data_IF_253370769624
#
_entry.id   IF_253370769624
#
_cell.length_a   1.000
_cell.length_b   1.000
_cell.length_c   1.000
_cell.angle_alpha   90.00
_cell.angle_beta   90.00
_cell.angle_gamma   90.00
#
_symmetry.space_group_name_H-M   'P 1'
#
loop_
_entity.id
_entity.type
_entity.pdbx_description
1 polymer ?
#
# COMPACT_ATOMS: atom_id res chain seq x y z
N UNK A 1 -20.95 10.98 -9.14
CA UNK A 1 -20.78 9.62 -9.14
C UNK A 1 -21.12 8.91 -8.35
N UNK A 2 -21.63 7.23 -8.20
CA UNK A 2 -21.44 6.41 -7.23
C UNK A 2 -20.42 5.66 -6.93
N UNK A 3 -19.63 5.88 -5.99
CA UNK A 3 -18.45 4.89 -5.58
C UNK A 3 -18.46 4.02 -4.53
N UNK A 4 -18.33 3.00 -4.88
CA UNK A 4 -18.07 1.68 -3.91
C UNK A 4 -16.44 2.17 -3.40
N UNK A 5 -16.11 2.05 -2.21
CA UNK A 5 -14.89 2.06 -1.73
C UNK A 5 -14.96 1.08 -0.23
N UNK A 6 -13.71 -0.09 -0.56
CA UNK A 6 -13.48 -1.09 0.29
C UNK A 6 -12.51 -0.65 1.67
N UNK A 7 -12.35 -1.28 2.21
CA UNK A 7 -11.45 -1.11 3.04
C UNK A 7 -11.36 0.55 3.73
N UNK A 8 -12.81 0.84 3.87
CA UNK A 8 -12.94 1.98 4.40
C UNK A 8 -12.76 2.37 5.54
N UNK A 9 -12.51 1.80 6.41
CA UNK A 9 -12.20 1.62 8.52
C UNK A 9 -10.71 1.85 8.20
N UNK A 10 -9.46 1.49 7.25
CA UNK A 10 -8.28 1.37 6.92
C UNK A 10 -7.60 2.53 6.66
N UNK A 11 -6.34 3.21 6.61
CA UNK A 11 -5.41 4.37 6.63
C UNK A 11 -5.69 5.09 5.05
N UNK A 12 -5.42 4.41 3.89
CA UNK A 12 -5.80 4.89 2.76
C UNK A 12 -7.51 4.63 2.17
N UNK A 13 -8.95 3.57 2.50
CA UNK A 13 -9.63 4.11 2.25
C UNK A 13 -10.08 4.70 3.15
N UNK A 14 -9.99 5.26 4.36
CA UNK A 14 -10.66 6.19 4.89
C UNK A 14 -10.14 7.98 4.29
N UNK A 15 -9.23 7.81 3.91
CA UNK A 15 -8.89 9.25 2.88
C UNK A 15 -9.54 9.47 1.89
N UNK A 16 -9.59 7.96 0.98
CA UNK A 16 -10.35 8.00 -0.60
C UNK A 16 -11.48 8.16 0.32
N UNK A 17 -12.53 8.18 0.90
CA UNK A 17 -13.62 8.68 1.33
C UNK A 17 -14.08 9.29 1.96
N UNK A 18 -13.28 9.94 2.41
CA UNK A 18 -13.23 11.48 3.30
C UNK A 18 -13.03 12.68 1.47
N UNK A 19 -12.06 12.00 0.78
CA UNK A 19 -11.58 13.20 -0.54
C UNK A 19 -12.98 12.79 -1.50
N UNK A 20 -13.40 12.16 -1.94
CA UNK A 20 -14.15 12.06 -2.48
C UNK A 20 -15.91 11.98 -2.34
N UNK A 21 -16.24 12.21 -0.84
CA UNK A 21 -17.49 12.70 -0.59
C UNK A 21 -17.27 14.47 -0.47
N UNK A 22 -16.13 14.88 -0.15
CA UNK A 22 -15.93 16.48 -0.76
C UNK A 22 -15.69 16.83 -1.88
N UNK A 23 -15.68 15.92 -2.60
CA UNK A 23 -16.03 16.54 -4.24
C UNK A 23 -16.82 16.34 -4.73
N UNK A 24 -18.10 16.40 -3.79
CA UNK A 24 -19.44 15.61 -4.49
C UNK A 24 -20.15 14.50 -4.89
N UNK A 25 -18.99 13.16 -4.66
CA UNK A 25 -19.56 11.86 -5.02
C UNK A 25 -20.24 11.75 -3.67
N UNK A 26 -21.33 10.69 -4.28
CA UNK A 26 -22.12 9.72 -3.32
C UNK A 26 -21.18 8.03 -3.33
N UNK A 27 -20.77 8.20 -1.85
CA UNK A 27 -19.46 6.60 -1.51
C UNK A 27 -20.41 6.06 -0.81
N UNK A 28 -20.42 4.59 -1.00
CA UNK A 28 -20.89 3.48 -0.28
C UNK A 28 -18.99 2.96 0.13
N UNK A 29 -18.84 3.16 1.21
CA UNK A 29 -18.12 2.73 2.30
C UNK A 29 -18.33 1.56 2.61
N UNK A 30 -17.05 0.44 2.19
CA UNK A 30 -17.20 -0.95 2.92
C UNK A 30 -15.99 -1.29 3.80
N UNK A 31 -16.21 -1.83 4.85
CA UNK A 31 -15.35 -2.46 5.70
C UNK A 31 -15.56 -3.71 6.82
N UNK A 32 -14.44 -4.71 7.17
CA UNK A 32 -15.08 -5.70 8.32
C UNK A 32 -15.20 -5.33 9.70
N UNK A 33 -14.56 -3.74 10.07
CA UNK A 33 -15.07 -3.33 11.63
C UNK A 33 -16.48 -2.89 11.79
N UNK A 34 -16.75 -2.77 12.87
CA UNK A 34 -18.22 -2.50 13.02
C UNK A 34 -18.64 -0.82 12.53
N UNK A 35 -19.90 -0.68 12.45
CA UNK A 35 -20.01 1.09 11.92
C UNK A 35 -19.33 1.82 12.79
N UNK A 36 -19.53 1.77 14.44
CA UNK A 36 -18.67 2.83 15.42
C UNK A 36 -17.20 3.27 15.00
N UNK A 37 -16.63 2.12 14.13
CA UNK A 37 -15.27 2.21 14.08
C UNK A 37 -15.17 2.71 12.75
N UNK A 38 -16.04 3.37 12.28
CA UNK A 38 -16.01 3.89 11.09
C UNK A 38 -15.85 5.63 10.90
N UNK A 39 -15.09 6.66 11.04
CA UNK A 39 -14.97 7.59 11.08
C UNK A 39 -15.31 8.77 10.32
N UNK A 40 -16.11 8.56 8.68
CA UNK A 40 -16.59 9.56 8.13
C UNK A 40 -18.05 9.14 8.07
N UNK A 41 -19.02 8.84 9.04
CA UNK A 41 -20.45 8.27 8.42
C UNK A 41 -21.51 9.58 8.64
N UNK A 42 -20.82 10.98 8.75
CA UNK A 42 -21.55 12.10 8.15
C UNK A 42 -21.00 12.43 6.78
N UNK A 43 -20.10 11.62 5.89
CA UNK A 43 -19.98 11.78 4.65
C UNK A 43 -20.22 10.60 3.76
N UNK A 44 -20.66 9.46 3.95
CA UNK A 44 -20.81 8.12 3.63
C UNK A 44 -21.67 7.06 4.04
N UNK A 45 -21.85 6.63 3.35
CA UNK A 45 -23.05 5.43 3.75
C UNK A 45 -22.35 4.48 4.35
N UNK A 46 -21.84 3.89 5.38
CA UNK A 46 -21.24 2.74 5.34
C UNK A 46 -21.55 1.46 5.73
N UNK A 47 -21.43 0.29 5.52
CA UNK A 47 -21.48 -1.23 5.43
C UNK A 47 -20.72 -2.25 5.60
N UNK A 48 -20.69 -3.37 6.88
CA UNK A 48 -20.37 -3.87 7.34
C UNK A 48 -19.88 -5.22 6.66
N UNK A 49 -18.46 -5.34 5.91
CA UNK A 49 -18.51 -6.32 4.91
C UNK A 49 -17.46 -6.84 5.14
N UNK A 50 -16.79 -8.22 5.41
CA UNK A 50 -15.51 -9.10 5.56
C UNK A 50 -15.67 -9.65 3.81
N UNK A 51 -14.83 -9.12 2.97
CA UNK A 51 -14.62 -9.64 1.90
C UNK A 51 -13.93 -11.02 1.80
N UNK A 52 -13.70 -11.58 3.01
CA UNK A 52 -13.32 -13.41 3.15
C UNK A 52 -14.61 -13.65 3.01
N UNK A 53 -15.63 -13.21 3.31
CA UNK A 53 -17.09 -14.01 3.30
C UNK A 53 -17.55 -14.65 2.39
N UNK A 54 -16.78 -14.02 0.81
CA UNK A 54 -17.73 -14.14 -0.31
C UNK A 54 -18.31 -12.82 -0.92
N UNK A 55 -18.53 -12.77 -2.02
CA UNK A 55 -19.41 -11.73 -2.78
C UNK A 55 -20.67 -11.46 -2.27
N UNK A 56 -20.86 -10.55 -2.58
CA UNK A 56 -21.76 -9.24 -1.39
C UNK A 56 -22.48 -8.79 -2.44
N UNK A 57 -23.95 -8.38 -2.95
CA UNK A 57 -24.16 -7.35 -3.74
C UNK A 57 -24.16 -6.72 -2.64
N UNK A 58 -24.14 -5.09 -3.97
CA UNK A 58 -24.46 -3.39 -3.09
C UNK A 58 -25.51 -3.43 -2.38
N UNK A 59 -26.35 -3.23 -1.27
CA UNK A 59 -27.46 -3.01 -0.66
C UNK A 59 -27.88 -1.98 -1.53
N UNK A 60 -29.17 -2.07 -2.41
CA UNK A 60 -29.88 -1.26 -2.61
C UNK A 60 -29.73 -1.41 -4.92
N UNK A 61 -30.62 -0.65 -5.63
CA UNK A 61 -30.83 -0.99 -6.93
C UNK A 61 -29.68 -0.25 -7.92
N UNK A 62 -28.76 1.01 -7.37
CA UNK A 62 -28.05 1.54 -7.73
C UNK A 62 -26.61 0.76 -8.43
N UNK A 63 -26.37 0.99 -9.58
CA UNK A 63 -25.04 0.80 -10.56
C UNK A 63 -24.20 1.92 -9.90
N UNK A 64 -22.97 1.23 -9.41
CA UNK A 64 -21.69 1.74 -8.97
C UNK A 64 -20.84 2.17 -10.24
N UNK A 65 -20.43 3.55 -10.40
CA UNK A 65 -20.12 3.78 -11.46
C UNK A 65 -18.20 3.44 -11.05
N UNK A 66 -18.21 3.38 -9.96
CA UNK A 66 -16.52 2.96 -9.77
C UNK A 66 -16.28 2.26 -8.53
N UNK A 67 -15.52 1.12 -8.44
CA UNK A 67 -14.91 0.59 -7.12
C UNK A 67 -13.61 0.81 -6.64
N UNK A 68 -13.20 1.28 -5.53
CA UNK A 68 -11.65 1.70 -5.51
C UNK A 68 -11.80 0.32 -3.70
N UNK A 69 -10.92 -0.52 -4.49
CA UNK A 69 -10.54 -1.42 -3.50
C UNK A 69 -8.90 -0.85 -2.68
N UNK A 70 -9.30 -0.89 -1.65
CA UNK A 70 -8.06 -0.25 -1.04
C UNK A 70 -7.88 -1.38 0.46
N UNK A 71 -9.49 -2.44 0.49
CA UNK A 71 -9.01 -3.40 1.41
C UNK A 71 -7.95 -4.67 1.01
N UNK A 72 -6.96 -4.92 2.37
CA UNK A 72 -5.66 -5.89 2.13
C UNK A 72 -5.16 -6.03 3.27
N UNK A 73 -4.87 -7.24 3.50
CA UNK A 73 -4.02 -7.57 4.56
C UNK A 73 -2.22 -7.19 4.06
N UNK A 74 -1.70 -6.00 4.57
CA UNK A 74 -0.48 -5.31 4.34
C UNK A 74 -0.09 -5.28 5.57
N UNK A 75 1.33 -6.13 5.71
CA UNK A 75 2.19 -6.77 6.53
C UNK A 75 3.03 -7.71 6.11
N UNK A 76 4.10 -8.36 6.40
CA UNK A 76 5.08 -8.88 5.70
C UNK A 76 5.05 -10.27 6.70
N UNK A 77 4.39 -10.18 7.62
CA UNK A 77 4.18 -11.46 8.55
C UNK A 77 2.68 -12.13 8.78
N UNK A 78 2.35 -13.41 9.24
CA UNK A 78 1.09 -13.79 8.75
C UNK A 78 1.07 -15.05 8.38
N UNK A 79 -0.38 -16.05 8.33
CA UNK A 79 -0.09 -16.89 7.70
C UNK A 79 -0.64 -16.78 6.32
N UNK A 80 -0.06 -17.93 5.74
CA UNK A 80 -0.21 -17.99 3.90
C UNK A 80 -1.74 -18.02 3.71
N UNK A 81 -2.51 -18.87 4.71
CA UNK A 81 -4.26 -18.75 4.47
C UNK A 81 -4.27 -17.45 4.43
N UNK A 82 -4.49 -16.79 5.46
CA UNK A 82 -5.15 -15.56 5.40
C UNK A 82 -4.27 -14.45 4.61
N UNK A 83 -3.07 -14.06 3.91
CA UNK A 83 -2.97 -13.92 2.89
C UNK A 83 -4.05 -14.21 1.87
N UNK A 84 -4.21 -15.51 1.52
CA UNK A 84 -4.80 -15.75 0.17
C UNK A 84 -6.57 -15.16 0.45
N UNK A 85 -6.67 -16.01 1.55
CA UNK A 85 -8.17 -15.49 1.89
C UNK A 85 -8.85 -13.88 1.28
N UNK A 86 -7.79 -13.05 2.32
CA UNK A 86 -7.80 -11.69 2.10
C UNK A 86 -7.39 -10.94 0.75
N UNK A 87 -6.40 -11.22 0.04
CA UNK A 87 -5.59 -10.54 -0.82
C UNK A 87 -6.01 -10.81 -2.47
N UNK A 88 -6.50 -12.27 -2.25
CA UNK A 88 -6.74 -13.11 -3.60
C UNK A 88 -8.38 -12.86 -3.53
N UNK A 89 -8.71 -14.41 -2.62
CA UNK A 89 -10.38 -14.32 -2.66
C UNK A 89 -10.78 -13.26 -2.54
N UNK A 90 -10.54 -12.85 -1.67
CA UNK A 90 -11.17 -11.22 -0.69
C UNK A 90 -11.42 -10.42 -2.52
N UNK A 91 -10.36 -10.20 -3.03
CA UNK A 91 -10.18 -9.48 -4.34
C UNK A 91 -11.11 -9.95 -5.39
N UNK A 92 -11.08 -10.90 -5.44
CA UNK A 92 -12.31 -11.68 -6.34
C UNK A 92 -13.58 -11.40 -5.84
N UNK A 93 -13.74 -11.94 -4.76
CA UNK A 93 -14.92 -11.52 -4.16
C UNK A 93 -15.44 -10.37 -4.25
N UNK A 94 -14.79 -9.00 -3.99
CA UNK A 94 -15.52 -7.53 -4.55
C UNK A 94 -15.05 -7.16 -5.90
N UNK A 95 -14.65 -8.39 -7.04
CA UNK A 95 -14.77 -8.12 -8.21
C UNK A 95 -16.21 -8.61 -8.87
N UNK A 96 -16.45 -9.77 -8.04
CA UNK A 96 -17.70 -10.43 -8.48
C UNK A 96 -19.04 -9.52 -7.95
N UNK A 97 -18.79 -8.89 -6.82
CA UNK A 97 -19.60 -8.16 -6.22
C UNK A 97 -20.63 -6.88 -6.81
N UNK A 98 -19.84 -6.34 -8.11
CA UNK A 98 -19.93 -5.34 -8.44
C UNK A 98 -19.94 -5.47 -10.16
N UNK A 99 -20.88 -4.36 -10.71
CA UNK A 99 -21.27 -4.69 -12.55
C UNK A 99 -19.96 -4.71 -13.22
N UNK A 100 -19.57 -5.06 -14.29
CA UNK A 100 -18.77 -5.90 -14.85
C UNK A 100 -18.15 -4.06 -15.54
N UNK A 101 -19.08 -3.35 -15.62
CA UNK A 101 -18.70 -1.83 -16.19
C UNK A 101 -18.28 -1.21 -15.42
N UNK A 102 -18.76 -0.85 -14.28
CA UNK A 102 -18.20 0.14 -12.92
C UNK A 102 -16.56 -0.16 -13.08
N UNK A 103 -16.32 1.11 -13.15
CA UNK A 103 -14.31 1.05 -13.23
C UNK A 103 -13.57 0.65 -11.45
N UNK A 104 -12.90 -0.31 -12.23
CA UNK A 104 -12.27 -0.84 -10.67
C UNK A 104 -10.75 -0.60 -10.75
N UNK A 105 -10.65 0.61 -9.65
CA UNK A 105 -9.21 0.60 -9.27
C UNK A 105 -8.84 -0.14 -7.80
N UNK A 106 -7.83 -0.92 -8.36
CA UNK A 106 -7.15 -1.40 -7.28
C UNK A 106 -5.93 -1.10 -7.13
N UNK A 107 -5.68 -0.82 -5.55
CA UNK A 107 -4.57 -0.68 -4.77
C UNK A 107 -3.67 -1.66 -4.66
N UNK A 108 -2.37 -1.96 -5.43
CA UNK A 108 -1.47 -2.79 -5.30
C UNK A 108 -0.24 -2.35 -4.52
N UNK A 109 0.96 -2.56 -4.98
CA UNK A 109 2.19 -2.23 -3.88
C UNK A 109 3.28 -2.44 -5.15
N UNK A 110 4.22 -1.79 -4.96
CA UNK A 110 5.43 -1.96 -5.57
C UNK A 110 6.55 -3.00 -5.71
N UNK A 111 6.06 -3.49 -4.33
CA UNK A 111 6.70 -4.72 -3.57
C UNK A 111 6.49 -5.98 -4.72
N UNK A 112 5.64 -5.93 -5.82
CA UNK A 112 5.86 -6.92 -6.96
C UNK A 112 6.68 -7.13 -7.90
N UNK A 113 7.61 -6.20 -7.97
CA UNK A 113 8.65 -6.02 -8.73
C UNK A 113 9.51 -6.78 -8.12
N UNK A 114 10.81 -7.29 -9.01
CA UNK A 114 11.73 -7.91 -8.78
C UNK A 114 12.67 -7.25 -7.97
N UNK A 115 13.11 -7.23 -6.44
CA UNK A 115 13.86 -6.78 -5.49
C UNK A 115 15.60 -7.06 -5.76
N UNK A 116 15.52 -7.86 -6.61
CA UNK A 116 17.15 -7.83 -7.43
C UNK A 116 17.19 -7.54 -8.98
N UNK A 117 16.59 -6.93 -9.10
CA UNK A 117 16.52 -6.27 -10.43
C UNK A 117 18.14 -4.52 -10.29
N UNK A 118 18.50 -4.37 -11.57
CA UNK A 118 19.63 -3.56 -11.50
C UNK A 118 19.14 -2.42 -11.23
N UNK A 119 19.86 -1.63 -10.92
CA UNK A 119 19.82 -0.22 -10.04
C UNK A 119 18.95 0.85 -11.62
N UNK A 120 18.36 1.94 -10.83
CA UNK A 120 17.33 2.82 -11.89
C UNK A 120 15.66 2.91 -11.77
N UNK A 121 15.29 3.74 -12.55
CA UNK A 121 13.69 3.93 -12.56
C UNK A 121 12.91 2.93 -12.84
N UNK A 122 12.02 2.26 -11.95
CA UNK A 122 10.99 0.83 -12.22
C UNK A 122 9.60 1.21 -12.96
N UNK A 123 10.12 1.14 -14.40
CA UNK A 123 8.85 0.95 -15.28
C UNK A 123 7.76 -0.32 -14.57
N UNK A 124 6.35 0.39 -15.20
CA UNK A 124 5.13 -0.66 -15.12
C UNK A 124 5.15 -1.91 -15.64
N UNK A 125 6.22 -2.02 -16.73
CA UNK A 125 6.63 -3.23 -17.76
C UNK A 125 7.38 -4.31 -16.94
N UNK A 126 8.47 -3.50 -15.96
CA UNK A 126 8.79 -4.25 -14.75
C UNK A 126 7.84 -5.78 -14.99
N UNK A 127 9.06 -6.90 -14.81
CA UNK A 127 8.58 -8.60 -14.63
C UNK A 127 8.06 -8.40 -13.13
N UNK A 128 7.21 -9.11 -12.84
CA UNK A 128 6.79 -9.62 -11.25
C UNK A 128 8.15 -10.15 -10.93
N UNK A 129 8.06 -9.96 -9.75
CA UNK A 129 8.91 -10.94 -8.70
C UNK A 129 8.95 -12.31 -9.10
N UNK A 130 9.55 -13.58 -9.31
CA UNK A 130 9.76 -14.68 -9.68
C UNK A 130 9.33 -15.69 -8.55
N UNK A 131 10.49 -15.20 -6.97
CA UNK A 131 10.64 -15.33 -6.37
C UNK A 131 9.84 -14.36 -5.06
N UNK A 132 8.79 -14.17 -4.76
CA UNK A 132 8.43 -13.73 -4.10
C UNK A 132 8.91 -13.70 -2.52
N UNK A 133 8.99 -12.67 -1.99
CA UNK A 133 10.06 -12.86 -0.50
C UNK A 133 9.39 -13.25 0.53
N UNK A 134 7.53 -13.14 0.56
CA UNK A 134 6.65 -13.60 1.88
C UNK A 134 5.54 -13.57 0.96
N UNK A 135 4.49 -13.91 1.49
CA UNK A 135 3.37 -14.13 1.20
C UNK A 135 2.59 -12.61 0.88
N UNK A 136 2.48 -12.54 1.49
CA UNK A 136 2.08 -10.70 1.34
C UNK A 136 2.70 -10.59 -0.25
N UNK A 137 4.02 -10.30 -0.80
CA UNK A 137 4.03 -10.23 -2.42
C UNK A 137 3.69 -11.41 -3.37
N UNK A 138 3.25 -12.34 -3.05
CA UNK A 138 2.76 -13.55 -3.53
C UNK A 138 1.32 -13.07 -3.49
N UNK A 139 0.76 -13.13 -2.92
CA UNK A 139 -0.63 -12.81 -2.98
C UNK A 139 -0.91 -11.66 -3.40
N UNK A 140 -0.21 -10.69 -3.84
CA UNK A 140 -0.65 -8.98 -4.15
C UNK A 140 -0.28 -9.08 -6.04
N UNK A 141 0.64 -10.27 -6.33
CA UNK A 141 0.88 -10.62 -7.61
C UNK A 141 -0.23 -11.21 -8.04
N UNK A 142 -0.88 -12.11 -7.26
CA UNK A 142 -1.96 -12.89 -7.87
C UNK A 142 -3.51 -12.18 -7.62
N UNK A 143 -3.69 -11.29 -6.65
CA UNK A 143 -4.79 -10.41 -6.80
C UNK A 143 -4.49 -9.22 -7.89
N UNK A 144 -3.82 -8.64 -8.64
CA UNK A 144 -3.14 -8.32 -9.19
C UNK A 144 -3.62 -8.86 -10.99
N UNK A 145 -3.58 -10.37 -11.08
CA UNK A 145 -3.68 -11.46 -11.88
C UNK A 145 -5.19 -11.52 -12.29
N UNK A 146 -6.26 -11.60 -11.29
CA UNK A 146 -7.21 -11.66 -10.76
C UNK A 146 -8.12 -10.23 -11.24
N UNK A 147 -7.45 -9.52 -10.83
CA UNK A 147 -7.97 -8.03 -11.51
C UNK A 147 -7.57 -7.67 -13.15
N UNK A 148 -6.40 -8.08 -13.34
CA UNK A 148 -6.58 -8.40 -14.95
C UNK A 148 -7.03 -8.80 -15.91
N UNK A 149 -7.65 -9.98 -15.27
CA UNK A 149 -7.98 -11.00 -15.89
C UNK A 149 -9.83 -10.45 -15.83
N UNK A 150 -9.94 -9.72 -15.24
CA UNK A 150 -11.38 -9.20 -14.92
C UNK A 150 -12.23 -8.81 -16.38
N UNK A 151 -13.47 -8.79 -16.55
CA UNK A 151 -13.63 -7.77 -17.32
C UNK A 151 -14.18 -6.37 -17.02
N UNK A 152 -13.87 -5.75 -15.83
CA UNK A 152 -14.06 -4.78 -15.59
C UNK A 152 -12.95 -3.63 -15.92
N UNK A 153 -13.45 -2.52 -16.71
CA UNK A 153 -12.36 -1.49 -16.66
C UNK A 153 -11.01 -1.31 -15.83
N UNK A 154 -10.23 -1.61 -15.76
CA UNK A 154 -9.17 -1.64 -14.34
C UNK A 154 -8.23 -0.46 -14.40
N UNK A 155 -7.80 -0.13 -13.04
CA UNK A 155 -6.53 0.35 -12.49
C UNK A 155 -6.09 0.08 -11.77
N UNK A 156 -4.46 -0.33 -11.94
CA UNK A 156 -3.51 -1.11 -10.83
C UNK A 156 -2.47 0.32 -10.29
N UNK A 157 -2.97 0.44 -8.87
CA UNK A 157 -2.00 2.02 -8.59
C UNK A 157 -0.95 0.70 -7.60
N UNK A 158 0.28 1.11 -8.00
CA UNK A 158 1.33 0.31 -7.52
C UNK A 158 2.24 1.61 -6.64
N UNK A 159 1.84 1.78 -5.13
CA UNK A 159 2.90 2.87 -4.66
C UNK A 159 3.61 2.23 -3.82
N UNK A 160 4.91 2.92 -3.45
CA UNK A 160 5.69 2.25 -2.31
C UNK A 160 5.79 3.25 -1.19
N UNK A 161 5.76 2.37 0.11
CA UNK A 161 5.97 3.17 1.16
C UNK A 161 4.97 4.28 2.11
N UNK A 162 3.25 3.91 1.56
CA UNK A 162 2.76 5.07 2.09
C UNK A 162 2.91 5.82 3.66
N UNK A 163 2.95 6.90 3.39
CA UNK A 163 3.15 7.52 4.82
C UNK A 163 1.92 8.77 4.81
N UNK A 164 1.78 9.54 5.48
CA UNK A 164 0.88 10.64 6.12
C UNK A 164 0.43 10.58 6.92
N UNK A 165 -0.76 11.39 7.51
CA UNK A 165 -1.02 11.39 9.05
C UNK A 165 -1.91 10.43 9.37
N UNK A 166 -1.85 9.68 10.29
CA UNK A 166 -2.93 8.47 10.59
C UNK A 166 -2.48 7.05 10.19
N UNK A 167 -0.98 7.14 9.52
CA UNK A 167 -0.46 5.72 9.81
C UNK A 167 0.11 5.50 10.92
N UNK A 168 0.05 3.90 11.00
CA UNK A 168 -0.48 3.18 12.06
C UNK A 168 0.75 1.91 11.96
N UNK A 169 1.08 1.54 10.94
CA UNK A 169 2.35 0.88 10.69
C UNK A 169 3.76 0.69 10.36
N UNK A 170 4.30 1.38 9.56
CA UNK A 170 5.30 1.82 8.89
C UNK A 170 6.28 2.69 9.98
N UNK A 171 5.39 3.82 10.04
CA UNK A 171 6.46 4.43 11.27
C UNK A 171 6.61 4.27 12.83
N UNK A 172 5.34 3.57 13.48
CA UNK A 172 5.49 2.71 14.36
C UNK A 172 6.62 1.69 14.44
N UNK A 173 6.46 1.23 13.57
CA UNK A 173 7.59 -0.27 13.40
C UNK A 173 9.03 0.17 13.34
N UNK A 174 9.01 1.24 12.43
CA UNK A 174 10.44 2.08 12.57
C UNK A 174 10.84 2.67 13.41
N UNK A 175 10.53 3.48 14.46
CA UNK A 175 10.46 3.86 15.37
C UNK A 175 10.43 3.04 16.48
N UNK A 176 10.18 1.69 16.53
CA UNK A 176 10.49 0.59 17.86
C UNK A 176 11.82 -0.05 17.27
N UNK A 177 12.25 0.23 15.85
CA UNK A 177 13.81 -0.03 15.63
C UNK A 177 14.92 0.08 16.40
N UNK A 178 14.60 1.66 17.12
CA UNK A 178 15.34 2.49 18.12
C UNK A 178 16.08 1.60 19.06
N UNK A 179 17.11 1.86 19.65
CA UNK A 179 18.04 1.31 20.90
C UNK A 179 19.06 1.65 21.00
N UNK A 180 19.14 2.28 22.52
CA UNK A 180 20.10 3.44 22.72
C UNK A 180 20.14 4.81 22.48
N UNK A 181 18.99 5.33 21.57
CA UNK A 181 19.05 6.75 20.86
C UNK A 181 19.07 6.72 19.50
N UNK A 182 19.87 5.32 19.21
CA UNK A 182 20.10 5.33 17.88
C UNK A 182 18.79 4.43 16.77
N UNK A 183 18.38 4.86 15.74
CA UNK A 183 17.74 4.08 14.57
C UNK A 183 18.44 2.81 14.07
N UNK A 184 18.09 1.17 14.27
CA UNK A 184 19.23 0.20 13.70
C UNK A 184 18.50 0.40 12.22
N UNK A 185 19.04 0.67 10.91
CA UNK A 185 18.68 0.64 9.67
C UNK A 185 19.57 -0.29 9.27
N UNK A 186 19.41 -0.99 7.85
CA UNK A 186 19.94 -2.00 7.14
C UNK A 186 20.39 -1.45 5.85
N UNK A 187 21.76 -1.36 5.27
CA UNK A 187 22.44 -1.15 4.07
C UNK A 187 23.51 -0.07 4.97
N UNK A 188 23.75 0.87 3.77
CA UNK A 188 24.57 2.38 4.05
C UNK A 188 23.53 3.37 3.84
N UNK A 189 22.44 3.33 4.00
CA UNK A 189 21.56 4.74 3.54
C UNK A 189 21.63 5.13 2.30
N UNK A 190 22.65 4.59 1.15
CA UNK A 190 22.80 5.68 -0.26
C UNK A 190 21.73 5.28 -0.88
N UNK A 191 21.13 4.13 -0.74
CA UNK A 191 20.21 3.42 -1.74
C UNK A 191 18.85 4.49 -1.68
N UNK A 192 18.52 4.81 -3.05
CA UNK A 192 17.48 5.67 -3.42
C UNK A 192 16.08 5.27 -3.26
N UNK A 193 14.77 5.75 -2.36
CA UNK A 193 13.91 5.10 -2.48
C UNK A 193 12.79 6.22 -2.96
N UNK A 194 11.54 5.94 -3.47
CA UNK A 194 10.32 6.67 -3.63
C UNK A 194 9.26 6.34 -2.51
N UNK A 195 8.78 7.01 -1.97
CA UNK A 195 7.81 7.30 -1.34
C UNK A 195 6.43 7.39 -1.40
N UNK A 196 5.71 7.49 -1.12
CA UNK A 196 4.02 8.05 -1.66
C UNK A 196 3.44 8.28 -0.30
N UNK A 197 3.10 9.85 -0.73
CA UNK A 197 2.31 11.03 0.35
C UNK A 197 0.97 9.89 0.32
N UNK A 198 -0.03 10.17 1.28
CA UNK A 198 -1.44 9.16 1.44
C UNK A 198 -2.17 10.57 0.43
N UNK A 199 -2.06 11.39 0.31
CA UNK A 199 -2.60 12.52 -0.48
C UNK A 199 -2.66 12.67 -1.96
N UNK A 200 -1.36 12.41 -2.83
CA UNK A 200 -0.34 11.82 -3.71
C UNK A 200 -1.55 10.85 -4.16
N UNK A 201 -1.64 9.35 -3.25
CA UNK A 201 -1.90 8.35 -4.18
C UNK A 201 -3.97 8.68 -3.37
N UNK A 202 -4.22 9.02 -2.95
CA UNK A 202 -5.31 9.99 -2.94
C UNK A 202 -6.24 10.77 -4.46
N UNK A 203 -4.53 11.52 -4.91
CA UNK A 203 -4.89 12.16 -6.23
C UNK A 203 -5.24 11.23 -6.93
N UNK A 204 -4.29 10.51 -7.06
CA UNK A 204 -4.28 9.38 -8.61
C UNK A 204 -5.90 8.69 -8.18
N UNK A 205 -6.27 8.04 -7.45
CA UNK A 205 -7.29 7.57 -7.39
C UNK A 205 -8.48 8.48 -7.76
N UNK A 206 -8.56 10.07 -6.93
CA UNK A 206 -9.66 10.46 -7.91
C UNK A 206 -9.44 10.73 -9.45
N UNK A 207 -7.98 10.84 -10.16
CA UNK A 207 -7.74 10.79 -11.54
C UNK A 207 -8.15 9.30 -11.79
N UNK A 208 -8.10 8.82 -11.64
CA UNK A 208 -8.66 6.81 -12.08
C UNK A 208 -9.94 7.01 -12.15
N UNK A 209 -10.58 7.40 -11.38
CA UNK A 209 -11.71 7.29 -11.24
C UNK A 209 -12.80 8.20 -12.23
N UNK A 210 -12.15 9.06 -12.63
CA UNK A 210 -12.80 9.69 -13.90
C UNK A 210 -13.07 9.11 -15.24
N UNK A 211 -14.35 9.48 -15.77
CA UNK A 211 -14.86 9.09 -17.22
C UNK A 211 -13.79 9.62 -18.25
N UNK A 212 -13.60 8.07 -18.87
CA UNK A 212 -12.74 8.33 -19.54
C UNK A 212 -11.00 8.62 -19.22
N UNK A 213 -10.92 7.97 -18.65
CA UNK A 213 -9.81 7.61 -17.87
C UNK A 213 -8.66 6.72 -18.48
N UNK A 214 -7.48 6.81 -18.84
CA UNK A 214 -7.29 5.22 -19.66
C UNK A 214 -7.14 4.00 -18.24
N UNK A 215 -7.46 2.94 -18.60
CA UNK A 215 -6.64 1.63 -17.98
C UNK A 215 -5.40 0.85 -18.00
N UNK A 216 -4.98 0.50 -17.06
CA UNK A 216 -3.92 -0.13 -17.02
C UNK A 216 -3.15 -0.29 -15.54
N UNK A 217 -1.63 0.18 -15.52
CA UNK A 217 -1.00 -0.39 -14.48
C UNK A 217 0.09 0.97 -14.16
N UNK A 218 -0.24 1.71 -12.93
CA UNK A 218 0.77 3.13 -12.82
C UNK A 218 1.50 2.87 -11.46
N UNK A 219 2.48 3.41 -11.70
CA UNK A 219 3.39 3.33 -10.46
C UNK A 219 3.22 4.99 -9.93
N UNK A 220 2.88 4.93 -8.64
CA UNK A 220 2.48 6.24 -7.94
C UNK A 220 3.39 6.40 -6.77
N UNK A 221 3.81 7.49 -6.74
CA UNK A 221 5.27 8.16 -5.36
C UNK A 221 4.86 9.10 -5.78
N UNK A 222 5.86 10.01 -4.58
CA UNK A 222 6.09 11.51 -4.39
C UNK A 222 7.33 11.94 -6.10
N UNK A 223 7.27 12.89 -6.55
CA UNK A 223 8.42 13.78 -6.84
C UNK A 223 9.18 13.65 -6.92
N UNK A 224 9.75 13.02 -5.99
CA UNK A 224 11.36 12.61 -5.90
C UNK A 224 11.86 11.22 -5.06
N UNK A 225 12.71 11.19 -5.75
CA UNK A 225 13.39 9.57 -4.71
C UNK A 225 13.94 10.22 -3.90
N UNK A 226 14.53 9.32 -2.42
CA UNK A 226 15.21 10.40 -2.18
C UNK A 226 16.22 9.32 -1.16
N UNK A 227 17.58 9.70 -1.06
CA UNK A 227 18.81 8.87 -0.20
C UNK A 227 17.83 8.08 1.30
N UNK A 228 17.90 6.77 1.48
CA UNK A 228 17.03 6.41 2.87
C UNK A 228 17.47 7.24 3.67
N UNK A 229 18.92 7.29 4.02
CA UNK A 229 19.74 7.63 5.35
C UNK A 229 19.22 9.44 5.18
N UNK A 230 19.23 9.78 4.56
CA UNK A 230 18.20 11.64 4.81
C UNK A 230 17.12 11.10 5.08
N UNK A 231 16.25 10.06 4.55
CA UNK A 231 14.82 10.21 4.32
C UNK A 231 14.38 10.00 6.25
N UNK A 232 15.16 8.85 6.88
CA UNK A 232 15.09 8.16 7.92
C UNK A 232 15.80 9.50 8.94
N UNK A 233 16.53 10.41 8.66
CA UNK A 233 17.32 11.54 9.53
C UNK A 233 16.25 12.46 9.64
N UNK A 234 15.27 13.22 8.62
CA UNK A 234 14.07 14.12 8.34
C UNK A 234 13.26 13.50 9.27
N UNK A 235 12.74 12.19 9.61
CA UNK A 235 12.00 11.31 10.08
C UNK A 235 12.43 11.56 11.52
N UNK A 236 13.31 11.26 12.18
CA UNK A 236 13.79 11.23 13.28
C UNK A 236 13.61 12.44 13.66
N UNK A 237 14.24 13.53 13.22
CA UNK A 237 13.92 15.12 13.41
C UNK A 237 12.42 15.73 13.51
N UNK A 238 11.62 15.36 12.15
CA UNK A 238 10.09 15.45 12.44
C UNK A 238 9.24 14.66 13.91
N UNK A 239 9.77 14.13 14.77
CA UNK A 239 9.73 13.52 16.03
C UNK A 239 10.21 13.93 16.93
N UNK A 240 11.07 14.95 16.83
CA UNK A 240 11.82 15.25 17.97
C UNK A 240 12.85 14.62 18.57
N UNK A 241 13.31 13.54 17.54
CA UNK A 241 14.32 12.64 18.26
C UNK A 241 15.64 13.29 17.35
N UNK A 242 17.44 12.53 18.38
CA UNK A 242 18.56 12.78 17.57
C UNK A 242 18.14 11.88 16.18
N UNK A 243 18.85 12.80 14.94
CA UNK A 243 19.04 11.83 13.74
C UNK A 243 20.16 10.88 13.93
N UNK A 244 20.42 10.06 14.62
CA UNK A 244 21.88 9.19 14.87
C UNK A 244 21.03 7.78 13.84
N UNK A 245 21.50 7.63 13.13
CA UNK A 245 21.19 6.22 12.42
C UNK A 245 22.45 5.20 12.34
N UNK A 246 22.70 4.06 12.46
CA UNK A 246 23.23 3.23 12.45
C UNK A 246 22.58 2.10 11.42
N UNK A 247 23.52 1.34 10.75
CA UNK A 247 23.43 0.57 9.70
C UNK A 247 24.25 -0.57 9.54
N UNK A 248 23.54 -1.28 9.72
CA UNK A 248 23.78 -3.00 9.41
C UNK A 248 23.99 -3.57 8.11
N UNK A 249 25.42 -3.89 7.64
CA UNK A 249 25.49 -4.24 6.22
C UNK A 249 24.28 -5.19 6.30
N UNK A 250 23.72 -5.27 4.57
CA UNK A 250 22.78 -6.32 3.93
C UNK A 250 23.37 -8.09 4.19
N UNK A 251 24.30 -8.39 3.80
CA UNK A 251 25.20 -9.32 3.70
C UNK A 251 25.35 -9.78 5.52
N UNK A 252 24.81 -9.08 6.89
CA UNK A 252 25.20 -9.98 7.96
C UNK A 252 23.80 -9.78 8.63
N UNK A 253 23.17 -8.79 8.01
CA UNK A 253 21.04 -8.67 8.22
C UNK A 253 20.57 -9.81 7.44
N UNK A 254 20.87 -10.15 5.99
CA UNK A 254 20.07 -11.19 5.71
C UNK A 254 20.03 -12.55 6.51
N UNK A 255 21.10 -12.97 6.81
CA UNK A 255 20.86 -14.10 7.36
C UNK A 255 20.04 -14.17 8.97
N UNK A 256 20.74 -13.07 9.33
CA UNK A 256 20.30 -12.67 10.96
C UNK A 256 18.64 -13.11 10.37
N UNK A 257 18.10 -11.86 9.53
CA UNK A 257 16.57 -11.75 9.37
C UNK A 257 16.24 -13.48 8.81
N UNK A 258 16.61 -14.21 8.38
CA UNK A 258 16.38 -15.92 7.91
C UNK A 258 16.56 -16.73 8.94
N UNK A 259 17.32 -16.40 10.23
CA UNK A 259 17.03 -16.95 11.63
C UNK A 259 15.81 -16.49 12.23
N UNK A 260 15.61 -15.33 12.90
CA UNK A 260 14.85 -14.83 13.45
C UNK A 260 13.43 -15.26 12.91
N UNK A 261 12.94 -15.23 11.32
CA UNK A 261 12.00 -15.76 10.58
C UNK A 261 11.44 -17.18 10.99
N UNK A 262 12.76 -17.81 10.73
CA UNK A 262 12.64 -19.31 11.35
C UNK A 262 12.15 -19.95 12.48
N UNK A 263 12.98 -19.22 13.76
CA UNK A 263 12.57 -19.17 15.28
C UNK A 263 11.36 -18.91 15.23
N UNK A 264 10.80 -17.69 15.11
CA UNK A 264 9.58 -16.89 15.33
C UNK A 264 8.49 -17.93 14.37
N UNK A 265 8.41 -18.74 13.37
CA UNK A 265 7.35 -19.61 12.73
C UNK A 265 7.75 -20.64 13.52
N UNK A 266 8.67 -21.21 14.07
CA UNK A 266 8.59 -22.31 14.88
C UNK A 266 7.68 -22.19 16.02
N UNK A 267 7.83 -21.56 17.01
CA UNK A 267 6.97 -21.16 17.59
C UNK A 267 5.99 -20.29 17.13
N UNK A 268 5.22 -20.35 16.08
CA UNK A 268 4.37 -19.94 15.73
C UNK A 268 3.64 -18.49 16.47
N UNK A 269 5.23 -17.41 16.49
CA UNK A 269 4.44 -15.97 16.71
C UNK A 269 3.48 -15.19 15.79
N UNK A 270 2.61 -14.85 16.58
CA UNK A 270 1.50 -13.85 15.70
C UNK A 270 2.12 -12.30 15.52
N UNK A 271 3.27 -12.38 15.80
CA UNK A 271 3.74 -10.83 16.23
C UNK A 271 5.33 -11.00 15.24
N UNK A 272 5.86 -10.09 13.99
CA UNK A 272 6.53 -10.61 13.23
C UNK A 272 8.10 -10.25 14.01
N UNK A 273 9.27 -10.86 13.64
CA UNK A 273 10.35 -10.26 14.54
C UNK A 273 10.50 -9.12 13.68
N UNK A 274 11.72 -8.59 14.67
CA UNK A 274 11.96 -7.07 14.70
C UNK A 274 12.52 -6.65 12.81
N UNK A 275 13.12 -8.06 12.33
CA UNK A 275 13.67 -7.99 11.47
C UNK A 275 13.39 -9.51 10.14
N UNK A 276 12.91 -8.99 9.26
CA UNK A 276 12.49 -9.96 8.30
C UNK A 276 13.38 -9.99 6.86
N UNK A 277 13.42 -10.78 6.15
CA UNK A 277 14.22 -11.05 4.63
C UNK A 277 13.42 -9.82 3.82
N UNK A 278 12.12 -9.64 4.11
CA UNK A 278 11.64 -8.74 3.42
C UNK A 278 11.89 -7.45 3.92
N UNK A 279 12.04 -6.97 5.25
CA UNK A 279 12.64 -5.53 5.53
C UNK A 279 13.79 -5.34 5.06
N UNK A 280 14.68 -6.28 5.29
CA UNK A 280 16.46 -5.90 4.75
C UNK A 280 15.99 -6.01 3.20
N UNK A 281 15.62 -6.63 2.72
CA UNK A 281 14.92 -6.28 1.16
C UNK A 281 14.91 -4.99 0.53
N UNK A 282 14.02 -4.54 1.33
CA UNK A 282 13.19 -3.05 1.65
C UNK A 282 13.81 -1.96 1.91
N UNK A 283 14.64 -2.06 2.89
CA UNK A 283 15.48 -1.21 3.17
C UNK A 283 17.08 -1.20 2.59
N UNK A 284 17.60 -2.13 1.92
CA UNK A 284 18.88 -2.29 1.24
C UNK A 284 18.86 -1.84 0.12
N UNK A 285 17.99 -2.18 -0.67
CA UNK A 285 18.18 -2.15 -1.85
C UNK A 285 17.20 -0.86 -2.83
N UNK A 286 17.85 -0.57 -3.89
CA UNK A 286 16.83 0.78 -4.02
C UNK A 286 15.83 0.37 -5.13
N UNK A 287 14.67 1.50 -4.41
CA UNK A 287 13.36 1.64 -5.21
C UNK A 287 12.93 2.80 -6.14
N UNK A 288 12.97 3.25 -7.09
CA UNK A 288 13.13 4.09 -7.29
C UNK A 288 11.85 3.80 -8.71
N UNK A 289 10.72 4.87 -8.52
CA UNK A 289 9.54 4.19 -9.09
C UNK A 289 9.37 5.37 -10.72
N UNK A 290 9.52 4.85 -11.79
CA UNK A 290 9.06 5.98 -12.94
C UNK A 290 7.54 5.97 -12.87
N UNK A 291 7.51 7.62 -12.92
CA UNK A 291 5.59 7.75 -12.38
C UNK A 291 5.15 8.19 -13.56
N UNK A 292 5.95 8.93 -14.77
CA UNK A 292 5.89 9.09 -16.04
C UNK A 292 4.59 8.84 -16.33
N UNK A 293 4.22 7.50 -16.51
CA UNK A 293 3.02 7.05 -17.12
C UNK A 293 1.66 7.60 -16.35
N UNK A 294 1.75 7.74 -15.12
CA UNK A 294 0.67 8.27 -14.34
C UNK A 294 0.50 10.00 -14.67
N UNK A 295 1.66 10.25 -14.68
CA UNK A 295 1.99 11.40 -14.57
C UNK A 295 1.55 12.11 -16.51
N UNK A 296 1.85 11.31 -17.88
CA UNK A 296 1.12 11.71 -18.63
C UNK A 296 -0.27 11.28 -19.26
N UNK A 297 -0.97 10.27 -18.34
CA UNK A 297 -2.22 9.78 -18.84
C UNK A 297 -3.30 9.96 -18.07
N UNK A 298 -3.10 10.15 -16.75
CA UNK A 298 -3.80 10.62 -15.46
C UNK A 298 -3.64 11.55 -14.59
N UNK A 299 -3.00 12.83 -15.46
CA UNK A 299 -2.70 13.82 -15.67
C UNK A 299 -1.61 14.21 -13.73
N UNK A 300 -1.02 13.24 -13.48
CA UNK A 300 -0.67 13.02 -11.90
C UNK A 300 -0.15 14.15 -11.46
N UNK A 301 0.01 14.86 -11.01
CA UNK A 301 1.18 16.25 -10.41
C UNK A 301 1.44 15.38 -8.57
N UNK A 302 2.54 14.98 -8.52
CA UNK A 302 2.67 14.54 -7.23
C UNK A 302 3.68 15.99 -6.19
N UNK A 303 2.54 16.22 -5.31
CA UNK A 303 3.52 17.19 -4.43
C UNK A 303 4.41 16.90 -3.78
N UNK A 304 5.46 17.39 -3.32
CA UNK A 304 6.69 17.24 -2.31
C UNK A 304 5.96 17.09 -1.09
N UNK A 305 5.94 16.43 -0.18
CA UNK A 305 5.56 16.31 1.28
C UNK A 305 6.66 16.19 2.10
N UNK A 306 6.62 16.94 3.31
CA UNK A 306 7.91 16.32 4.44
C UNK A 306 7.34 15.71 5.45
N UNK A 307 8.43 15.44 6.16
CA UNK A 307 7.41 14.40 7.17
C UNK A 307 7.01 14.87 8.47
N UNK A 308 7.23 16.86 8.38
CA UNK A 308 6.68 17.48 9.50
C UNK A 308 5.04 17.35 9.43
N UNK A 309 4.25 16.73 8.96
CA UNK A 309 3.09 17.07 8.69
C UNK A 309 2.58 15.28 9.24
N UNK A 310 3.61 14.32 9.65
CA UNK A 310 3.14 13.55 10.40
C UNK A 310 3.02 13.39 11.54
N UNK A 311 3.27 14.42 12.51
CA UNK A 311 3.52 14.91 13.90
C UNK A 311 1.97 15.68 14.26
N UNK A 312 1.14 16.23 13.35
CA UNK A 312 -0.02 16.98 13.52
C UNK A 312 -1.01 15.74 13.27
#
# INVERSE_FOLDING_TARGET
MLIAVTGATGFLGGRVVESLANRGHDVLAFGRRPPAAFRHAGLAAYTRWDITEGPRPPTGPRAVDAVVHCAGTVTDWGSATEFEAVNVRGTEAVLASFPRNARFVHVSTSSVYDHRRPAGAIQETARYARRPLNDYVRTKIAAEQAVLGSAHPSVILRPHAIYGPGETKLLPRLLAARRFGRLLAVGDGRNRISLTHVDNLVQVVERAIEPGSPTGIFNVADSEAEPLGGLLRSLLLAFGLAPRVVYLPRVVAWPIAATMESAFRAIRAERPPLLTRYIVAQLASECVLDIRQAQNLLGYQPRRRNFVTLTR
#
